data_IF_130060677585
#
_entry.id   IF_130060677585
#
_cell.length_a   1.000
_cell.length_b   1.000
_cell.length_c   1.000
_cell.angle_alpha   90.00
_cell.angle_beta   90.00
_cell.angle_gamma   90.00
#
_symmetry.space_group_name_H-M   'P 1'
#
loop_
_entity.id
_entity.type
_entity.pdbx_description
1 polymer ?
#
# COMPACT_ATOMS: atom_id res chain seq x y z
N UNK A 1 4.55 18.54 -48.82
CA UNK A 1 4.77 17.18 -47.58
C UNK A 1 3.77 15.98 -48.58
N UNK A 2 4.94 14.98 -48.65
CA UNK A 2 4.48 13.88 -49.16
C UNK A 2 3.51 12.71 -48.42
N UNK A 3 2.29 12.75 -48.48
CA UNK A 3 1.50 11.87 -47.05
C UNK A 3 1.77 10.89 -47.35
N UNK A 4 2.18 10.25 -48.53
CA UNK A 4 2.32 8.56 -48.47
C UNK A 4 3.71 8.08 -47.54
N UNK A 5 4.36 9.11 -46.68
CA UNK A 5 5.49 9.39 -45.66
C UNK A 5 5.37 9.60 -44.77
N UNK A 6 4.17 9.79 -44.23
CA UNK A 6 3.76 10.48 -43.29
C UNK A 6 2.89 9.21 -42.12
N UNK A 7 1.98 8.49 -43.53
CA UNK A 7 1.15 8.08 -42.66
C UNK A 7 1.83 6.73 -41.70
N UNK A 8 2.59 6.02 -42.08
CA UNK A 8 3.86 4.27 -41.36
C UNK A 8 4.36 5.35 -40.01
N UNK A 9 4.56 6.69 -40.03
CA UNK A 9 4.91 7.16 -38.67
C UNK A 9 3.89 7.64 -37.79
N UNK A 10 2.48 8.28 -38.18
CA UNK A 10 0.95 8.34 -37.58
C UNK A 10 0.87 6.70 -37.10
N UNK A 11 0.73 5.79 -37.85
CA UNK A 11 0.07 4.36 -37.21
C UNK A 11 1.52 4.08 -36.10
N UNK A 12 2.09 4.27 -36.55
CA UNK A 12 3.03 3.58 -35.16
C UNK A 12 3.03 4.55 -34.06
N UNK A 13 3.04 5.95 -34.00
CA UNK A 13 2.57 6.69 -32.79
C UNK A 13 1.29 6.29 -32.31
N UNK A 14 0.30 6.06 -33.08
CA UNK A 14 -0.76 5.35 -32.82
C UNK A 14 -0.77 3.76 -31.95
N UNK A 15 0.34 3.27 -32.67
CA UNK A 15 0.40 1.81 -32.05
C UNK A 15 1.27 1.91 -31.08
N UNK A 16 2.00 2.95 -30.44
CA UNK A 16 2.75 3.48 -29.63
C UNK A 16 1.87 3.78 -28.78
N UNK A 17 1.09 4.53 -28.61
CA UNK A 17 0.01 5.02 -27.57
C UNK A 17 -0.58 4.11 -27.44
N UNK A 18 -1.49 2.62 -27.83
CA UNK A 18 -2.27 1.88 -27.78
C UNK A 18 -1.66 1.08 -26.94
N UNK A 19 -0.20 0.79 -26.76
CA UNK A 19 0.68 0.22 -26.13
C UNK A 19 0.50 0.54 -24.74
N UNK A 20 0.80 1.68 -24.82
CA UNK A 20 0.92 2.30 -23.30
C UNK A 20 -0.16 3.01 -22.60
N UNK A 21 -1.37 3.04 -23.53
CA UNK A 21 -2.86 3.08 -22.23
C UNK A 21 -3.15 2.38 -21.65
N UNK A 22 -2.96 1.14 -21.52
CA UNK A 22 -3.33 0.53 -20.78
C UNK A 22 -2.59 0.26 -19.03
N UNK A 23 -1.42 0.15 -19.37
CA UNK A 23 -0.84 0.72 -18.41
C UNK A 23 -1.21 1.81 -17.32
N UNK A 24 -1.18 3.04 -18.05
CA UNK A 24 -2.27 3.88 -17.01
C UNK A 24 -3.44 3.96 -16.70
N UNK A 25 -4.33 2.55 -16.59
CA UNK A 25 -5.56 2.43 -16.32
C UNK A 25 -6.01 1.46 -15.25
N UNK A 26 -4.37 0.60 -15.09
CA UNK A 26 -4.25 -1.12 -14.14
C UNK A 26 -3.24 -0.46 -12.97
N UNK A 27 -3.65 0.38 -12.56
CA UNK A 27 -3.62 0.20 -10.53
C UNK A 27 -4.60 0.82 -9.62
N UNK A 28 -5.50 -0.88 -9.55
CA UNK A 28 -6.84 -0.33 -8.93
C UNK A 28 -6.22 0.11 -7.72
N UNK A 29 -5.88 1.40 -6.56
CA UNK A 29 -5.67 1.46 -4.98
C UNK A 29 -6.69 0.52 -4.29
N UNK A 30 -5.40 0.08 -3.56
CA UNK A 30 -6.27 -0.91 -2.07
C UNK A 30 -7.45 0.28 -1.50
N UNK A 31 -8.51 -0.22 -0.95
CA UNK A 31 -9.70 0.83 -0.52
C UNK A 31 -9.68 -0.18 0.56
N UNK A 32 -9.20 -1.28 0.88
CA UNK A 32 -9.02 -2.11 2.71
C UNK A 32 -7.99 -2.79 2.68
N UNK A 33 -7.40 -3.30 4.19
CA UNK A 33 -6.25 -3.87 4.60
C UNK A 33 -6.67 -4.77 4.74
N UNK A 34 -7.06 -5.99 3.86
CA UNK A 34 -7.25 -7.66 4.05
C UNK A 34 -5.79 -8.27 4.00
N UNK A 35 -5.97 -9.19 4.33
CA UNK A 35 -4.63 -10.35 4.47
C UNK A 35 -5.03 -11.51 4.76
N UNK A 36 -5.10 -12.41 3.75
CA UNK A 36 -5.59 -14.08 3.83
C UNK A 36 -5.21 -14.90 4.88
N UNK A 37 -3.35 -14.06 5.10
CA UNK A 37 -3.00 -14.62 6.42
C UNK A 37 -3.83 -15.14 7.70
N UNK A 38 -4.43 -13.98 7.67
CA UNK A 38 -5.31 -14.50 8.71
C UNK A 38 -6.59 -15.68 8.93
N UNK A 39 -6.78 -15.89 7.70
CA UNK A 39 -7.17 -17.12 7.31
C UNK A 39 -8.90 -17.43 7.59
N UNK A 40 -9.72 -16.39 8.96
CA UNK A 40 -10.74 -16.33 9.55
C UNK A 40 -10.65 -14.89 10.25
N UNK A 41 -11.45 -14.31 9.50
CA UNK A 41 -11.73 -12.44 10.08
C UNK A 41 -12.33 -12.14 11.27
N UNK A 42 -12.04 -11.43 12.42
CA UNK A 42 -12.84 -11.70 13.55
C UNK A 42 -13.32 -10.01 13.64
N UNK A 43 -13.32 -9.74 12.77
CA UNK A 43 -13.93 -8.24 12.19
C UNK A 43 -13.77 -7.88 10.76
N UNK A 44 -14.64 -6.66 10.11
CA UNK A 44 -14.83 -6.58 8.82
C UNK A 44 -12.96 -5.96 8.72
N UNK A 45 -13.18 -5.92 7.19
CA UNK A 45 -11.60 -5.62 6.77
C UNK A 45 -11.45 -4.20 7.34
N UNK A 46 -10.13 -3.37 7.39
CA UNK A 46 -10.12 -2.18 8.36
C UNK A 46 -10.01 -1.24 6.38
N UNK A 47 -10.84 -0.13 5.99
CA UNK A 47 -10.83 0.83 5.45
C UNK A 47 -9.51 1.30 5.28
N UNK A 48 -9.04 1.06 4.43
CA UNK A 48 -7.54 2.19 3.58
C UNK A 48 -7.44 2.37 2.23
N UNK A 49 -7.85 3.52 2.29
CA UNK A 49 -7.48 4.03 0.43
C UNK A 49 -6.26 4.70 0.86
N UNK A 50 -4.70 3.84 -0.11
CA UNK A 50 -3.54 3.82 0.33
C UNK A 50 -3.26 5.04 -0.01
N UNK A 51 -3.36 5.92 -1.28
CA UNK A 51 -2.96 6.70 -1.81
C UNK A 51 -4.01 8.00 -1.36
N UNK A 52 -4.79 8.11 -1.27
CA UNK A 52 -6.09 9.13 -0.70
C UNK A 52 -5.66 9.53 1.07
N UNK A 53 -4.95 7.98 1.57
CA UNK A 53 -4.73 8.23 3.19
C UNK A 53 -3.67 9.04 3.10
N UNK A 54 -2.58 8.29 2.32
CA UNK A 54 -1.01 9.31 2.08
C UNK A 54 -1.29 10.68 1.90
N UNK A 55 -1.82 11.19 0.19
CA UNK A 55 -2.03 12.56 0.45
C UNK A 55 -2.80 13.12 1.96
N UNK A 56 -3.89 12.85 2.45
CA UNK A 56 -4.42 13.48 2.99
C UNK A 56 -3.57 13.76 4.55
N UNK A 57 -3.09 12.75 5.10
CA UNK A 57 -2.06 12.33 5.73
C UNK A 57 -0.74 13.22 5.41
N UNK A 58 -0.46 13.73 4.51
CA UNK A 58 1.20 14.01 4.35
C UNK A 58 2.18 13.46 4.34
N UNK A 59 1.55 12.19 3.53
CA UNK A 59 3.03 11.27 3.96
C UNK A 59 3.81 10.85 2.25
N UNK A 60 4.48 11.17 2.38
CA UNK A 60 5.28 11.14 0.91
C UNK A 60 6.51 9.90 1.37
N UNK A 61 6.64 9.66 2.77
CA UNK A 61 8.07 8.69 2.80
C UNK A 61 7.46 7.22 2.93
N UNK A 62 7.50 6.45 1.99
CA UNK A 62 7.77 4.65 1.98
C UNK A 62 7.60 4.04 3.44
N UNK A 63 8.85 4.63 3.61
CA UNK A 63 9.20 3.54 4.44
C UNK A 63 8.78 3.70 5.69
N UNK A 64 7.98 4.94 6.03
CA UNK A 64 7.38 5.28 7.18
C UNK A 64 6.62 3.56 7.60
N UNK A 65 5.71 3.31 6.73
CA UNK A 65 5.24 2.26 6.63
C UNK A 65 5.68 0.86 6.33
N UNK A 66 5.92 1.00 4.79
CA UNK A 66 7.15 -0.26 4.45
C UNK A 66 8.23 -0.22 4.67
N UNK A 67 8.74 -0.38 6.17
CA UNK A 67 10.09 -0.40 6.77
C UNK A 67 11.08 -1.52 6.05
N UNK A 68 11.85 -0.73 6.33
CA UNK A 68 13.18 -2.13 5.75
C UNK A 68 13.89 -2.32 7.54
N UNK A 69 14.02 -4.00 7.60
CA UNK A 69 15.24 -4.42 8.20
C UNK A 69 16.39 -5.89 7.63
N UNK A 70 16.88 -5.23 8.30
CA UNK A 70 18.68 -6.13 8.19
C UNK A 70 19.21 -6.21 9.17
N UNK A 71 19.75 -7.98 9.45
CA UNK A 71 19.96 -8.08 10.84
C UNK A 71 19.63 -7.69 12.09
N UNK A 72 18.17 -7.77 12.00
CA UNK A 72 17.22 -7.12 13.28
C UNK A 72 17.09 -5.23 13.32
N UNK A 73 17.90 -4.87 12.90
CA UNK A 73 18.39 -3.56 12.47
C UNK A 73 17.52 -2.58 11.22
N UNK A 74 16.37 -2.18 11.70
CA UNK A 74 15.82 -0.94 10.54
C UNK A 74 16.85 -0.27 10.25
N UNK A 75 16.99 -0.56 8.51
CA UNK A 75 17.57 0.78 7.70
C UNK A 75 16.66 1.81 7.09
N UNK A 76 17.52 3.12 7.51
CA UNK A 76 17.08 4.37 7.79
C UNK A 76 16.80 4.76 6.18
N UNK A 77 15.65 5.40 5.40
CA UNK A 77 15.24 5.51 4.36
C UNK A 77 14.78 4.50 3.63
N UNK A 78 15.30 3.66 3.25
CA UNK A 78 15.19 2.13 2.63
C UNK A 78 13.75 1.36 2.95
N UNK A 79 12.92 0.99 1.85
CA UNK A 79 11.31 0.56 2.03
C UNK A 79 11.24 -0.73 1.60
N UNK A 80 10.58 -1.57 2.08
CA UNK A 80 10.09 -2.87 1.24
C UNK A 80 8.56 -2.94 0.66
N UNK A 81 8.27 -1.31 0.04
CA UNK A 81 7.34 -1.71 -0.83
C UNK A 81 7.07 -2.52 -1.75
N UNK A 82 5.90 -3.31 -2.04
CA UNK A 82 5.62 -4.60 -2.63
C UNK A 82 5.68 -5.44 -1.90
N UNK A 83 5.88 -5.19 -0.69
CA UNK A 83 6.48 -6.93 0.23
C UNK A 83 4.95 -6.43 0.85
N UNK A 84 4.61 -7.78 1.10
CA UNK A 84 3.45 -7.96 2.19
C UNK A 84 4.01 -7.77 3.41
N UNK A 85 3.30 -7.01 4.96
CA UNK A 85 3.48 -7.12 5.42
C UNK A 85 3.56 -8.21 6.40
N UNK A 86 2.44 -9.20 5.96
CA UNK A 86 2.29 -11.19 6.19
C UNK A 86 3.80 -11.62 5.83
N UNK A 87 4.10 -11.16 4.88
CA UNK A 87 5.97 -11.70 4.08
C UNK A 87 6.65 -12.00 5.39
N UNK A 88 6.66 -11.31 6.26
CA UNK A 88 7.57 -11.13 7.43
C UNK A 88 6.82 -11.25 8.46
N UNK A 89 6.15 -10.54 9.38
CA UNK A 89 4.90 -10.66 10.52
C UNK A 89 3.90 -11.93 10.36
N UNK A 90 4.81 -12.71 10.65
CA UNK A 90 3.65 -13.69 11.13
C UNK A 90 1.93 -13.80 12.17
N UNK A 91 1.18 -14.25 11.91
CA UNK A 91 0.34 -14.35 12.81
C UNK A 91 0.50 -13.98 14.13
N UNK A 92 1.21 -14.97 15.17
CA UNK A 92 1.63 -14.79 16.35
C UNK A 92 3.23 -13.97 16.59
N UNK A 93 3.83 -13.28 17.51
CA UNK A 93 5.03 -12.67 17.75
C UNK A 93 6.11 -13.68 17.32
N UNK A 94 7.48 -13.38 16.60
CA UNK A 94 8.68 -14.23 16.62
C UNK A 94 9.54 -13.70 17.16
N UNK A 95 10.14 -13.83 18.42
CA UNK A 95 11.27 -13.33 18.87
C UNK A 95 10.86 -11.61 19.24
N UNK A 96 11.90 -10.57 18.36
CA UNK A 96 11.57 -9.14 18.25
C UNK A 96 10.46 -9.01 17.51
N UNK A 97 10.16 -9.70 17.04
CA UNK A 97 9.10 -8.98 15.62
C UNK A 97 8.02 -9.26 16.23
N UNK A 98 6.91 -8.33 16.51
CA UNK A 98 5.67 -8.12 16.70
C UNK A 98 4.38 -9.33 15.16
N UNK A 99 3.48 -9.68 16.23
CA UNK A 99 2.63 -10.63 15.11
C UNK A 99 1.89 -9.55 13.99
N UNK A 100 1.21 -9.87 13.27
CA UNK A 100 1.05 -9.12 12.05
C UNK A 100 -0.11 -8.55 12.59
N UNK A 101 -1.23 -8.69 12.95
CA UNK A 101 -2.52 -7.81 14.14
C UNK A 101 -1.89 -6.71 14.76
N UNK A 102 -0.57 -6.91 15.61
CA UNK A 102 -0.12 -6.06 16.60
C UNK A 102 0.75 -5.32 15.15
N UNK A 103 1.34 -5.96 14.20
CA UNK A 103 2.21 -4.83 13.39
C UNK A 103 1.43 -3.98 12.84
N UNK A 104 -0.05 -4.19 12.51
CA UNK A 104 -1.01 -2.54 11.91
C UNK A 104 -1.54 -1.73 12.90
N UNK A 105 -1.91 -2.46 14.01
CA UNK A 105 -2.68 -1.57 15.13
C UNK A 105 -1.48 -0.62 16.03
N UNK A 106 0.09 -1.00 15.66
CA UNK A 106 1.10 -0.24 16.54
C UNK A 106 1.53 0.51 15.42
N UNK A 107 1.44 0.18 13.88
CA UNK A 107 2.18 1.40 13.26
C UNK A 107 0.66 2.08 12.95
N UNK A 108 -0.74 1.93 12.76
CA UNK A 108 -1.71 2.80 11.59
C UNK A 108 -1.95 3.64 13.15
N UNK A 109 -2.68 2.97 14.43
CA UNK A 109 -3.20 3.29 15.24
C UNK A 109 -1.88 4.17 16.49
N UNK A 110 -0.67 3.41 15.83
CA UNK A 110 0.18 4.75 17.34
C UNK A 110 0.20 5.82 16.00
N UNK A 111 0.56 5.78 14.95
CA UNK A 111 0.47 7.24 14.25
C UNK A 111 -0.70 8.11 14.28
N UNK A 112 -1.53 7.86 14.39
CA UNK A 112 -2.83 8.24 14.85
C UNK A 112 -3.14 9.03 15.79
N UNK A 113 -2.16 8.16 17.04
CA UNK A 113 -2.76 8.88 18.63
C UNK A 113 -1.45 9.96 18.54
N UNK A 114 -0.38 9.18 17.80
CA UNK A 114 0.58 10.83 18.07
C UNK A 114 0.67 11.64 17.19
N UNK A 115 0.12 12.12 16.47
CA UNK A 115 -0.51 13.12 15.35
C UNK A 115 -1.84 13.83 15.76
N UNK A 116 -2.64 12.95 16.67
CA UNK A 116 -4.25 13.43 17.70
C UNK A 116 -4.68 13.26 16.31
N UNK A 117 -5.17 12.56 14.89
CA UNK A 117 -5.79 12.29 13.82
C UNK A 117 -5.87 11.15 13.71
N UNK A 118 -7.00 10.93 12.86
CA UNK A 118 -7.44 9.65 11.81
C UNK A 118 -8.25 8.73 13.23
N UNK A 119 -8.84 7.72 12.66
CA UNK A 119 -9.63 6.62 13.99
C UNK A 119 -8.85 6.00 14.59
N UNK A 120 -9.45 5.72 15.80
CA UNK A 120 -8.83 5.19 17.19
C UNK A 120 -9.65 4.04 18.03
N UNK A 121 -10.98 4.08 17.87
CA UNK A 121 -11.76 3.13 17.84
C UNK A 121 -12.02 1.72 17.05
N UNK A 122 -12.22 0.73 17.18
CA UNK A 122 -12.20 -0.37 16.23
C UNK A 122 -13.17 -0.07 15.19
N UNK A 123 -14.04 0.04 15.67
CA UNK A 123 -15.92 0.34 14.51
C UNK A 123 -14.98 1.37 13.44
N UNK A 124 -14.29 2.21 13.77
CA UNK A 124 -13.84 3.60 12.52
C UNK A 124 -13.01 2.91 11.52
N UNK A 125 -12.30 2.13 12.22
CA UNK A 125 -10.91 1.49 11.23
C UNK A 125 -11.83 0.27 10.65
N UNK A 126 -12.49 -0.60 11.39
CA UNK A 126 -13.22 -1.85 10.94
C UNK A 126 -14.78 -1.97 10.56
N UNK A 127 -15.06 -0.76 9.95
CA UNK A 127 -16.34 -0.94 10.01
C UNK A 127 -17.23 -1.47 9.15
N UNK A 128 -18.43 -2.27 9.67
CA UNK A 128 -19.35 -2.69 9.38
C UNK A 128 -20.14 -2.11 8.04
N UNK A 129 -20.26 -2.95 7.14
CA UNK A 129 -21.05 -3.10 5.87
C UNK A 129 -22.76 -2.67 6.07
#
# INVERSE_FOLDING_TARGET
MNVKRIVPHLIVVLLVAFVWLPTALSQDDIVELKSDAFMKHTRPAAVFMHDAHNEKAGLEDCFRCHHLYEDGKLVPEEDSAGTACADCHALKKQGGQPGLMTAYHKQCKGCHVEQDKGPLACGQCHVKD
#
